data_IF_682588637957
#
_entry.id   IF_682588637957
#
_cell.length_a   1.000
_cell.length_b   1.000
_cell.length_c   1.000
_cell.angle_alpha   90.00
_cell.angle_beta   90.00
_cell.angle_gamma   90.00
#
_symmetry.space_group_name_H-M   'P 1'
#
loop_
_entity.id
_entity.type
_entity.pdbx_description
1 polymer ?
#
# COMPACT_ATOMS: atom_id res chain seq x y z
N UNK A 1 31.34 66.53 17.90
CA UNK A 1 30.10 65.97 16.61
C UNK A 1 30.61 64.78 15.87
N UNK A 2 30.06 64.01 15.58
CA UNK A 2 30.29 62.50 14.56
C UNK A 2 30.69 61.60 15.11
N UNK A 3 28.98 60.68 15.36
CA UNK A 3 29.51 59.23 15.66
C UNK A 3 27.37 59.18 15.78
N UNK A 4 26.80 59.56 14.69
CA UNK A 4 25.59 59.25 15.05
C UNK A 4 24.87 59.30 13.50
N UNK A 5 25.59 58.92 12.48
CA UNK A 5 24.82 58.97 10.51
C UNK A 5 25.56 57.33 10.15
N UNK A 6 26.29 56.35 10.80
CA UNK A 6 27.09 55.43 9.63
C UNK A 6 26.47 53.95 10.30
N UNK A 7 25.42 53.71 11.69
CA UNK A 7 24.96 52.68 12.09
C UNK A 7 23.75 52.14 11.30
N UNK A 8 22.73 53.32 10.31
CA UNK A 8 21.88 53.20 10.01
C UNK A 8 21.87 52.47 8.63
N UNK A 9 22.51 53.11 7.74
CA UNK A 9 23.14 52.47 6.65
C UNK A 9 23.50 50.79 6.36
N UNK A 10 24.61 50.80 7.10
CA UNK A 10 25.27 49.28 7.00
C UNK A 10 23.89 48.39 7.64
N UNK A 11 23.33 48.63 8.71
CA UNK A 11 22.32 47.25 9.09
C UNK A 11 20.87 47.49 7.94
N UNK A 12 20.89 48.47 7.05
CA UNK A 12 19.67 48.26 6.17
C UNK A 12 20.20 47.41 4.96
N UNK A 13 21.33 47.64 4.61
CA UNK A 13 22.29 46.98 3.64
C UNK A 13 22.26 45.11 4.04
N UNK A 14 22.35 44.77 5.55
CA UNK A 14 22.90 43.57 6.07
C UNK A 14 21.47 43.11 5.88
N UNK A 15 20.28 43.61 6.34
CA UNK A 15 18.85 43.33 6.32
C UNK A 15 18.66 42.95 4.93
N UNK A 16 18.79 43.61 3.34
CA UNK A 16 18.44 43.68 2.54
C UNK A 16 19.52 42.27 1.87
N UNK A 17 21.11 42.11 2.39
CA UNK A 17 21.66 41.22 2.02
C UNK A 17 21.48 39.82 2.46
N UNK A 18 20.79 39.70 3.41
CA UNK A 18 20.23 38.58 4.22
C UNK A 18 18.70 38.08 3.57
N UNK A 19 18.46 39.07 3.54
CA UNK A 19 16.77 38.68 2.64
C UNK A 19 17.24 37.90 1.23
N UNK A 20 17.98 38.41 1.09
CA UNK A 20 18.42 38.02 -0.66
C UNK A 20 19.26 36.88 -0.78
N UNK A 21 19.70 36.84 0.93
CA UNK A 21 20.05 34.53 0.76
C UNK A 21 19.59 33.86 1.02
N UNK A 22 18.00 34.21 1.15
CA UNK A 22 17.54 33.28 2.28
C UNK A 22 16.36 33.02 0.50
N UNK A 23 16.64 33.47 -0.69
CA UNK A 23 15.66 33.42 -1.80
C UNK A 23 16.58 32.70 -2.61
N UNK A 24 17.81 32.05 -3.12
CA UNK A 24 18.85 31.50 -3.19
C UNK A 24 19.19 29.89 -2.38
N UNK A 25 18.09 30.00 -1.63
CA UNK A 25 18.00 28.38 -0.81
C UNK A 25 16.90 27.82 -1.88
N UNK A 26 17.72 27.07 -2.72
CA UNK A 26 16.63 26.05 -3.27
C UNK A 26 16.65 24.85 -2.83
N UNK A 27 16.24 24.34 -1.02
CA UNK A 27 15.87 23.28 -1.05
C UNK A 27 15.24 22.69 -1.72
N UNK A 28 16.05 21.67 -2.82
CA UNK A 28 15.62 20.39 -3.80
C UNK A 28 14.33 19.62 -2.84
N UNK A 29 13.82 20.12 -2.33
CA UNK A 29 12.76 18.74 -1.68
C UNK A 29 11.45 19.67 -1.07
N UNK A 30 11.30 20.82 -1.37
CA UNK A 30 10.09 21.67 -0.73
C UNK A 30 9.04 22.16 -1.84
N UNK A 31 9.55 22.11 -3.09
CA UNK A 31 8.62 22.97 -4.02
C UNK A 31 7.21 22.49 -3.55
N UNK A 32 6.70 23.92 -2.93
CA UNK A 32 5.29 23.88 -2.39
C UNK A 32 4.28 24.49 -3.03
N UNK A 33 4.67 24.73 -4.58
CA UNK A 33 3.76 25.90 -5.32
C UNK A 33 3.83 26.87 -4.67
N UNK A 34 3.85 28.77 -5.59
CA UNK A 34 3.36 29.56 -5.39
C UNK A 34 2.32 30.32 -5.52
N UNK A 35 1.68 30.28 -4.42
CA UNK A 35 -0.12 30.76 -5.16
C UNK A 35 0.31 32.34 -5.42
N UNK A 36 0.32 32.74 -7.20
CA UNK A 36 0.11 33.42 -7.87
C UNK A 36 -0.32 34.81 -7.61
N UNK A 37 -0.47 36.13 -7.53
CA UNK A 37 -0.94 37.05 -7.94
C UNK A 37 -1.67 37.49 -9.02
N UNK A 38 -0.62 36.76 -9.58
CA UNK A 38 -1.25 36.83 -11.24
C UNK A 38 -1.01 35.15 -12.05
N UNK A 39 -2.63 34.99 -12.23
CA UNK A 39 -2.76 33.32 -13.10
C UNK A 39 -2.64 33.21 -14.27
N UNK A 40 -2.56 33.82 -15.11
CA UNK A 40 -2.25 34.21 -16.58
C UNK A 40 -0.67 34.62 -17.44
N UNK A 41 0.15 34.53 -16.07
CA UNK A 41 1.56 35.26 -16.35
C UNK A 41 1.75 33.62 -16.82
N UNK A 42 2.50 33.34 -18.36
CA UNK A 42 3.23 32.61 -18.69
C UNK A 42 4.51 32.20 -18.15
N UNK A 43 4.84 30.76 -17.85
CA UNK A 43 5.13 29.84 -17.12
C UNK A 43 6.06 29.76 -17.80
N UNK A 44 7.76 30.26 -17.61
CA UNK A 44 9.30 30.59 -18.10
C UNK A 44 9.72 29.24 -17.77
N UNK A 45 9.84 29.00 -16.28
CA UNK A 45 10.84 27.54 -15.73
C UNK A 45 9.67 26.60 -15.49
N UNK A 46 10.86 25.27 -16.19
CA UNK A 46 10.37 23.90 -15.74
C UNK A 46 9.77 23.37 -14.40
N UNK A 47 8.50 23.28 -14.35
CA UNK A 47 8.29 23.05 -13.11
C UNK A 47 8.60 21.82 -12.57
N UNK A 48 8.71 21.26 -11.78
CA UNK A 48 9.16 19.75 -11.24
C UNK A 48 7.70 19.10 -10.26
N UNK A 49 8.08 17.83 -10.61
CA UNK A 49 7.17 17.23 -9.91
C UNK A 49 7.48 16.60 -9.19
N UNK A 50 6.42 16.99 -8.20
CA UNK A 50 6.69 16.77 -6.65
C UNK A 50 5.78 15.16 -6.43
N UNK A 51 5.85 14.30 -6.13
CA UNK A 51 4.76 13.32 -5.71
C UNK A 51 4.53 13.04 -3.59
N UNK A 52 3.84 12.90 -3.64
CA UNK A 52 3.24 13.22 -2.06
C UNK A 52 3.01 11.37 -1.77
N UNK A 53 3.09 11.01 -0.39
CA UNK A 53 2.42 9.97 0.28
C UNK A 53 1.66 10.17 1.06
N UNK A 54 0.02 9.98 1.21
CA UNK A 54 -0.81 10.36 1.91
C UNK A 54 -0.74 9.33 3.47
N UNK A 55 -0.20 10.10 3.86
CA UNK A 55 -0.43 8.94 5.57
C UNK A 55 -0.39 10.15 6.69
N UNK A 56 -1.44 9.69 7.26
CA UNK A 56 -1.97 10.38 8.61
C UNK A 56 -1.15 9.33 9.91
N UNK A 57 -0.25 10.03 11.11
CA UNK A 57 0.13 9.67 12.03
C UNK A 57 0.97 7.90 11.92
N UNK A 58 2.13 8.31 11.78
CA UNK A 58 2.76 7.15 12.16
C UNK A 58 2.58 6.43 13.38
N UNK A 59 2.38 5.37 13.66
CA UNK A 59 2.18 4.26 14.68
C UNK A 59 2.43 2.59 14.13
N UNK A 60 3.54 2.44 14.41
CA UNK A 60 3.96 1.48 15.17
C UNK A 60 4.15 -0.02 14.08
N UNK A 61 5.02 -1.17 14.43
CA UNK A 61 5.29 -2.50 14.02
C UNK A 61 5.48 -3.13 13.04
N UNK A 62 6.94 -3.83 12.83
CA UNK A 62 7.72 -4.27 11.98
C UNK A 62 7.63 -6.06 11.71
N UNK A 63 6.88 -6.11 10.74
CA UNK A 63 6.96 -7.41 9.42
C UNK A 63 6.30 -8.45 10.26
N UNK A 64 5.05 -8.70 10.09
CA UNK A 64 4.46 -9.73 10.37
C UNK A 64 4.03 -10.22 9.02
N UNK A 65 4.41 -10.99 8.34
CA UNK A 65 4.18 -12.11 6.87
C UNK A 65 3.89 -11.31 6.12
N UNK A 66 4.14 -10.24 5.81
CA UNK A 66 4.24 -9.12 4.26
C UNK A 66 3.01 -8.39 3.71
N UNK A 67 2.22 -8.18 4.87
CA UNK A 67 1.30 -6.84 5.15
C UNK A 67 2.13 -5.52 5.06
N UNK A 68 2.22 -4.77 4.14
CA UNK A 68 2.24 -3.18 4.40
C UNK A 68 1.23 -2.40 5.92
N UNK A 69 1.83 -2.12 6.74
CA UNK A 69 0.99 -1.38 7.70
C UNK A 69 1.82 -0.18 7.76
N UNK A 70 1.44 0.98 7.98
CA UNK A 70 1.14 2.47 8.51
C UNK A 70 1.61 2.73 9.80
N UNK A 71 2.83 2.47 9.66
CA UNK A 71 3.82 2.43 10.77
C UNK A 71 5.30 2.42 10.66
N UNK A 72 5.72 2.83 12.01
CA UNK A 72 7.36 3.19 12.00
C UNK A 72 8.42 2.58 11.39
N UNK A 73 7.94 1.20 10.69
CA UNK A 73 9.25 0.30 10.25
C UNK A 73 10.44 1.59 9.34
N UNK A 74 11.29 1.70 9.62
CA UNK A 74 12.04 3.20 9.14
C UNK A 74 12.84 2.46 7.80
N UNK A 75 13.62 0.79 8.55
CA UNK A 75 14.29 0.21 7.33
C UNK A 75 13.10 -0.70 6.39
N UNK A 76 11.78 -0.43 6.79
CA UNK A 76 11.23 -1.13 5.35
C UNK A 76 10.87 0.04 4.82
N UNK A 77 9.97 1.31 5.01
CA UNK A 77 10.32 2.38 4.49
C UNK A 77 11.34 3.19 3.45
N UNK A 78 12.75 2.91 3.48
CA UNK A 78 13.96 2.80 3.16
C UNK A 78 14.11 2.26 2.30
N UNK A 79 13.78 0.73 1.76
CA UNK A 79 13.83 0.20 0.82
C UNK A 79 12.37 -0.51 -0.09
N UNK A 80 11.20 0.00 0.07
CA UNK A 80 10.40 0.07 -0.35
C UNK A 80 10.09 0.81 -1.38
N UNK A 81 10.16 -0.11 -2.49
CA UNK A 81 10.24 0.13 -3.98
C UNK A 81 8.44 0.26 -4.14
N UNK A 82 8.20 1.82 -4.63
CA UNK A 82 7.12 2.26 -5.82
C UNK A 82 7.55 2.35 -6.85
N UNK A 83 6.27 2.12 -7.81
CA UNK A 83 6.27 2.49 -9.31
C UNK A 83 5.06 3.44 -9.46
N UNK A 84 5.29 4.35 -10.31
CA UNK A 84 4.83 5.53 -10.70
C UNK A 84 4.59 5.59 -11.92
N UNK A 85 3.43 5.91 -12.84
CA UNK A 85 3.03 5.80 -14.17
C UNK A 85 2.39 7.56 -14.03
N UNK A 86 2.77 8.24 -15.46
CA UNK A 86 1.77 9.10 -15.63
C UNK A 86 1.34 9.57 -16.79
N UNK A 87 -0.16 9.77 -17.16
CA UNK A 87 -0.51 9.66 -18.94
C UNK A 87 -1.26 11.06 -18.69
N UNK A 88 -1.88 11.20 -19.55
CA UNK A 88 -2.29 12.15 -20.21
C UNK A 88 -3.78 12.20 -20.09
N UNK A 89 -4.62 12.97 -19.63
CA UNK A 89 -5.85 12.35 -18.53
C UNK A 89 -7.07 12.01 -19.89
N UNK A 90 -6.91 12.53 -20.94
CA UNK A 90 -7.80 12.17 -22.34
C UNK A 90 -8.24 10.39 -21.85
N UNK A 91 -9.16 10.38 -21.97
CA UNK A 91 -9.87 8.56 -22.25
C UNK A 91 -9.20 7.83 -23.64
N UNK A 92 -8.98 8.86 -24.68
CA UNK A 92 -8.36 7.73 -25.80
C UNK A 92 -6.82 7.39 -25.98
N UNK A 93 -6.15 8.40 -24.66
CA UNK A 93 -4.99 8.30 -24.13
C UNK A 93 -4.11 6.58 -24.39
N UNK A 94 -3.05 6.36 -25.18
CA UNK A 94 -2.91 5.05 -25.59
C UNK A 94 -1.36 4.79 -24.50
N UNK A 95 -2.08 3.87 -23.44
CA UNK A 95 -1.13 3.47 -22.50
C UNK A 95 0.21 2.65 -22.66
N UNK A 96 -0.03 1.59 -24.33
CA UNK A 96 1.11 1.22 -24.34
C UNK A 96 2.63 1.84 -24.95
N UNK A 97 2.31 3.45 -25.04
CA UNK A 97 2.98 4.25 -25.32
C UNK A 97 4.34 4.42 -24.70
N UNK A 98 5.43 4.42 -24.79
CA UNK A 98 6.34 4.79 -23.83
C UNK A 98 6.73 6.04 -23.47
N UNK A 99 7.21 6.17 -22.34
CA UNK A 99 8.17 8.05 -21.96
C UNK A 99 8.46 7.66 -23.67
N UNK A 100 8.98 9.43 -24.04
CA UNK A 100 10.30 9.85 -24.60
C UNK A 100 9.90 10.81 -25.10
N UNK A 101 10.67 11.98 -25.08
CA UNK A 101 10.68 13.75 -25.45
C UNK A 101 9.49 14.14 -26.90
N UNK A 102 9.36 12.81 -27.59
CA UNK A 102 8.62 13.30 -28.71
C UNK A 102 7.10 13.00 -28.27
N UNK A 103 6.89 12.18 -27.08
CA UNK A 103 5.46 11.66 -26.57
C UNK A 103 5.02 12.27 -24.99
N UNK A 104 5.54 13.15 -24.54
CA UNK A 104 5.25 13.81 -23.43
C UNK A 104 3.58 14.06 -23.22
N UNK A 105 3.11 14.41 -24.54
CA UNK A 105 1.59 14.85 -24.76
C UNK A 105 1.00 13.32 -24.21
N UNK A 106 1.30 12.25 -24.18
CA UNK A 106 0.74 11.13 -24.10
C UNK A 106 1.19 10.43 -22.50
N UNK A 107 2.40 10.04 -22.38
CA UNK A 107 3.00 9.52 -21.27
C UNK A 107 3.80 10.18 -21.24
N UNK A 108 3.74 10.98 -19.54
CA UNK A 108 4.36 11.81 -19.31
C UNK A 108 5.67 11.17 -18.04
N UNK A 109 5.30 10.29 -17.42
CA UNK A 109 5.77 9.60 -16.70
C UNK A 109 6.20 7.66 -16.16
N UNK A 110 7.13 7.27 -16.66
CA UNK A 110 7.17 5.66 -16.76
C UNK A 110 9.02 5.39 -16.44
N UNK A 111 9.44 3.94 -16.25
CA UNK A 111 10.47 3.44 -16.39
C UNK A 111 11.43 4.20 -17.41
N UNK A 112 10.89 4.46 -18.34
CA UNK A 112 11.57 4.52 -19.64
C UNK A 112 12.43 6.00 -19.27
N UNK A 113 11.65 7.12 -18.54
CA UNK A 113 11.97 8.71 -18.04
C UNK A 113 13.55 8.33 -17.20
N UNK A 114 14.20 8.15 -17.99
CA UNK A 114 16.15 7.74 -17.37
C UNK A 114 16.48 8.97 -17.23
N UNK A 115 17.46 9.04 -16.10
CA UNK A 115 18.58 9.90 -15.99
C UNK A 115 19.83 9.32 -16.42
N UNK A 116 20.74 9.94 -17.44
CA UNK A 116 22.06 9.44 -17.99
C UNK A 116 22.38 9.03 -17.39
N UNK A 117 22.66 8.07 -16.42
CA UNK A 117 23.84 7.11 -15.53
C UNK A 117 22.94 5.94 -14.73
N UNK A 118 21.34 5.81 -15.22
CA UNK A 118 20.89 4.63 -14.20
C UNK A 118 20.16 3.70 -14.80
N UNK A 119 20.76 2.41 -15.41
CA UNK A 119 19.73 1.68 -15.81
C UNK A 119 18.54 0.91 -14.72
N UNK A 120 17.85 1.49 -15.13
CA UNK A 120 16.12 0.69 -14.71
C UNK A 120 15.56 0.01 -15.61
N UNK A 121 15.01 -1.03 -15.68
CA UNK A 121 14.85 -1.93 -16.18
C UNK A 121 13.15 -1.50 -16.83
N UNK A 122 12.57 -1.22 -17.94
CA UNK A 122 11.95 -0.94 -18.72
C UNK A 122 10.47 -0.77 -18.75
N UNK A 123 10.09 -2.60 -18.00
CA UNK A 123 9.20 -2.91 -17.72
C UNK A 123 8.29 -2.50 -16.73
N UNK A 124 8.55 -1.60 -16.10
CA UNK A 124 7.41 -0.76 -14.72
C UNK A 124 7.23 0.77 -15.18
N UNK A 125 6.28 1.15 -14.07
CA UNK A 125 6.57 2.58 -13.99
C UNK A 125 7.92 2.85 -13.37
N UNK A 126 7.77 4.53 -12.91
CA UNK A 126 9.08 5.23 -12.52
C UNK A 126 9.30 4.87 -10.86
N UNK A 127 10.76 4.10 -10.92
CA UNK A 127 10.67 3.59 -9.45
C UNK A 127 10.33 5.05 -8.61
N UNK A 128 10.37 4.95 -7.74
CA UNK A 128 9.99 5.94 -6.26
C UNK A 128 10.09 5.37 -5.07
N UNK A 129 10.75 6.38 -3.75
CA UNK A 129 11.23 5.85 -2.53
C UNK A 129 10.44 6.37 -2.00
N UNK A 130 10.22 6.14 -0.27
CA UNK A 130 9.36 7.24 0.55
C UNK A 130 10.34 7.73 1.14
N UNK A 131 10.55 9.06 1.06
CA UNK A 131 11.32 9.90 2.43
C UNK A 131 10.49 10.07 3.83
N UNK A 132 11.79 8.88 4.49
CA UNK A 132 10.99 8.78 5.69
C UNK A 132 11.06 9.85 6.56
N UNK A 133 12.38 10.53 6.03
CA UNK A 133 12.90 11.72 7.48
C UNK A 133 11.86 12.82 7.06
N UNK A 134 10.40 12.64 7.66
CA UNK A 134 9.37 13.88 7.90
C UNK A 134 8.26 14.26 6.57
N UNK A 135 9.02 13.99 5.96
CA UNK A 135 8.52 15.09 4.27
C UNK A 135 7.23 13.98 3.47
N UNK A 136 6.85 12.76 3.93
CA UNK A 136 5.88 12.11 3.02
C UNK A 136 6.30 12.21 1.48
N UNK A 137 7.20 12.35 1.11
CA UNK A 137 7.61 12.71 -0.33
C UNK A 137 7.91 11.09 -0.41
N UNK A 138 7.73 11.79 -2.36
CA UNK A 138 8.32 9.77 -2.67
C UNK A 138 9.08 10.61 -4.09
N UNK A 139 10.55 10.62 -3.26
CA UNK A 139 11.67 11.15 -4.49
C UNK A 139 11.96 10.10 -5.54
N UNK A 140 12.14 10.62 -6.79
CA UNK A 140 12.42 9.53 -7.76
C UNK A 140 13.85 8.68 -7.87
N UNK A 141 14.04 7.56 -8.10
CA UNK A 141 15.13 6.86 -7.90
C UNK A 141 15.72 6.93 -9.38
N UNK A 142 17.30 6.53 -9.32
CA UNK A 142 18.29 6.97 -8.48
C UNK A 142 18.54 8.20 -7.74
N UNK A 143 18.41 7.99 -6.24
CA UNK A 143 18.88 8.97 -5.20
C UNK A 143 20.01 9.04 -4.96
N UNK A 144 20.83 9.95 -6.30
CA UNK A 144 22.65 10.00 -6.26
C UNK A 144 22.50 10.81 -5.50
N UNK A 145 24.11 10.82 -5.36
CA UNK A 145 24.76 11.43 -3.99
C UNK A 145 24.69 13.08 -3.92
N UNK A 146 23.76 13.46 -4.93
CA UNK A 146 23.50 15.21 -5.17
C UNK A 146 22.29 15.17 -4.77
N UNK A 147 21.44 14.31 -4.88
CA UNK A 147 19.91 14.29 -4.47
C UNK A 147 18.98 13.10 -5.60
N UNK A 148 17.47 13.60 -5.06
CA UNK A 148 15.96 12.75 -5.98
C UNK A 148 16.90 13.28 -7.42
N UNK A 149 16.22 13.03 -8.62
CA UNK A 149 16.00 13.13 -9.98
C UNK A 149 14.98 14.20 -9.73
N UNK A 150 15.20 14.94 -10.67
CA UNK A 150 14.20 16.43 -10.85
C UNK A 150 13.55 15.86 -12.34
N UNK A 151 12.52 15.38 -12.50
CA UNK A 151 11.50 15.25 -13.42
C UNK A 151 10.55 16.61 -13.44
N UNK A 152 10.35 16.88 -14.83
CA UNK A 152 9.59 18.24 -14.87
C UNK A 152 8.31 17.71 -15.34
N UNK A 153 7.33 18.28 -15.90
CA UNK A 153 5.95 18.51 -16.28
C UNK A 153 6.26 18.77 -17.92
N UNK A 154 5.25 18.95 -18.67
CA UNK A 154 5.02 19.34 -20.13
C UNK A 154 5.22 20.50 -20.01
N UNK A 155 6.36 21.14 -20.69
CA UNK A 155 6.05 22.52 -20.93
C UNK A 155 6.01 23.33 -21.87
N UNK A 156 5.52 22.52 -23.38
CA UNK A 156 4.84 22.52 -24.36
C UNK A 156 3.13 22.83 -23.89
N UNK A 157 3.19 22.25 -23.60
CA UNK A 157 1.26 21.95 -22.88
C UNK A 157 1.40 22.15 -21.22
N UNK A 158 1.43 23.43 -20.78
CA UNK A 158 1.54 23.93 -19.42
C UNK A 158 0.19 23.79 -18.54
N UNK A 159 -0.55 23.65 -19.36
CA UNK A 159 -2.63 23.19 -19.03
C UNK A 159 -3.03 21.71 -19.45
N UNK A 160 -2.18 20.81 -19.95
CA UNK A 160 -2.70 19.41 -19.97
C UNK A 160 -2.79 18.59 -18.81
N UNK A 161 -3.93 18.47 -18.25
CA UNK A 161 -4.34 17.28 -17.33
C UNK A 161 -3.67 16.09 -17.53
N UNK A 162 -3.06 15.42 -16.19
CA UNK A 162 -2.30 14.25 -16.09
C UNK A 162 -3.00 13.48 -14.81
N UNK A 163 -3.44 11.69 -15.15
CA UNK A 163 -3.77 10.94 -14.22
C UNK A 163 -1.93 10.43 -13.79
N UNK A 164 -2.22 9.97 -12.59
CA UNK A 164 -1.03 9.82 -12.27
C UNK A 164 -1.52 8.38 -11.14
N UNK A 165 -0.90 7.06 -11.38
CA UNK A 165 -0.74 6.23 -10.52
C UNK A 165 0.32 5.38 -10.29
N UNK A 166 -0.18 4.86 -8.77
CA UNK A 166 1.34 4.34 -8.29
C UNK A 166 0.83 3.27 -7.41
N UNK A 167 1.63 2.23 -7.58
CA UNK A 167 1.72 0.73 -7.03
C UNK A 167 2.82 0.51 -6.37
N UNK A 168 2.38 -0.72 -5.32
CA UNK A 168 3.78 -1.37 -4.84
C UNK A 168 3.35 -2.88 -4.42
N UNK A 169 4.78 -3.56 -4.88
CA UNK A 169 4.78 -5.22 -5.37
C UNK A 169 5.70 -5.98 -3.95
N UNK A 170 5.10 -6.32 -3.07
CA UNK A 170 6.14 -6.65 -1.71
C UNK A 170 6.63 -7.59 -2.13
N UNK A 171 8.41 -7.58 -2.05
CA UNK A 171 9.07 -8.54 -2.42
C UNK A 171 9.33 -9.20 -3.80
N UNK A 172 8.93 -8.75 -4.96
CA UNK A 172 8.67 -9.34 -5.71
C UNK A 172 9.84 -9.19 -6.73
N UNK A 173 9.84 -10.27 -7.71
CA UNK A 173 11.58 -10.11 -8.53
C UNK A 173 11.06 -9.59 -9.98
N UNK A 174 10.42 -8.56 -9.95
CA UNK A 174 10.19 -7.66 -11.28
C UNK A 174 10.64 -7.84 -12.76
N UNK A 175 12.00 -8.90 -12.62
CA UNK A 175 12.31 -9.76 -13.85
C UNK A 175 11.57 -10.48 -14.04
N UNK A 176 11.11 -11.52 -13.18
CA UNK A 176 10.52 -11.96 -13.64
C UNK A 176 8.80 -11.91 -13.78
N UNK A 177 8.11 -10.89 -13.64
CA UNK A 177 6.88 -10.45 -14.40
C UNK A 177 6.96 -10.11 -15.55
N UNK A 178 5.88 -10.19 -16.07
CA UNK A 178 6.09 -9.88 -17.23
C UNK A 178 5.03 -8.44 -17.07
N UNK A 179 5.33 -7.48 -17.52
CA UNK A 179 4.32 -5.93 -17.75
C UNK A 179 3.75 -6.33 -19.12
N UNK A 180 2.70 -6.15 -19.47
CA UNK A 180 1.76 -6.14 -20.39
C UNK A 180 0.94 -4.77 -20.53
N UNK A 181 1.21 -4.18 -21.77
CA UNK A 181 0.73 -2.70 -21.76
C UNK A 181 -0.23 -2.71 -22.91
N UNK A 182 -1.70 -2.43 -22.84
CA UNK A 182 -2.51 -2.22 -24.22
C UNK A 182 -3.05 -1.11 -24.05
N UNK A 183 -3.58 -0.86 -24.95
CA UNK A 183 -4.03 0.44 -25.12
C UNK A 183 -4.64 1.44 -23.73
N UNK A 184 -5.38 0.76 -23.42
CA UNK A 184 -6.81 1.32 -22.34
C UNK A 184 -5.94 0.53 -21.25
N UNK A 185 -5.10 0.18 -20.79
CA UNK A 185 -4.79 -0.56 -19.63
C UNK A 185 -3.25 -0.95 -19.32
N UNK A 186 -2.92 -1.07 -18.18
CA UNK A 186 -1.57 -1.62 -18.01
C UNK A 186 -1.49 -2.62 -17.07
N UNK A 187 -1.15 -3.71 -16.54
CA UNK A 187 -1.78 -5.01 -15.68
C UNK A 187 -0.19 -6.26 -15.74
N UNK A 188 -0.33 -7.05 -14.35
CA UNK A 188 0.51 -7.92 -14.19
C UNK A 188 -0.45 -9.08 -14.07
N UNK A 189 -0.07 -10.33 -14.39
CA UNK A 189 -0.22 -11.68 -14.33
C UNK A 189 0.43 -11.99 -12.48
N UNK A 190 0.07 -11.93 -11.72
CA UNK A 190 0.33 -12.23 -10.24
C UNK A 190 0.00 -13.96 -9.53
N UNK A 191 1.11 -14.54 -8.89
CA UNK A 191 0.85 -15.39 -7.98
C UNK A 191 0.75 -14.82 -6.42
N UNK A 192 -0.02 -15.46 -5.29
CA UNK A 192 -0.02 -15.50 -4.59
C UNK A 192 0.54 -16.14 -3.46
N UNK A 193 1.54 -16.06 -2.81
CA UNK A 193 2.03 -17.04 -1.78
C UNK A 193 1.74 -17.06 -0.15
N UNK A 194 0.29 -16.40 -0.12
CA UNK A 194 -0.19 -15.61 0.99
C UNK A 194 0.92 -14.75 1.89
N UNK A 195 1.85 -14.16 1.24
CA UNK A 195 2.69 -13.46 1.84
C UNK A 195 2.55 -12.23 1.38
N UNK A 196 2.62 -12.31 0.46
CA UNK A 196 2.70 -10.47 -0.16
C UNK A 196 1.52 -9.85 -0.32
N UNK A 197 2.08 -8.74 -0.22
CA UNK A 197 0.82 -7.34 -0.36
C UNK A 197 0.82 -7.09 -1.50
N UNK A 198 -0.46 -6.37 -2.10
CA UNK A 198 -0.49 -5.78 -3.67
C UNK A 198 -1.07 -4.20 -3.31
N UNK A 199 -0.40 -3.28 -3.67
CA UNK A 199 -1.58 -2.25 -2.93
C UNK A 199 -1.26 -1.06 -4.39
N UNK A 200 -2.22 -0.56 -4.89
CA UNK A 200 -2.12 0.60 -5.26
C UNK A 200 -2.86 1.63 -5.36
N UNK A 201 -2.72 2.79 -6.01
CA UNK A 201 -3.40 4.36 -5.40
C UNK A 201 -3.57 5.05 -7.20
N UNK A 202 -4.07 5.91 -7.41
CA UNK A 202 -4.74 7.43 -8.29
C UNK A 202 -4.73 8.45 -7.17
N UNK A 203 -4.33 9.43 -8.06
CA UNK A 203 -3.89 10.16 -7.34
C UNK A 203 -5.46 10.93 -7.50
N UNK A 204 -5.98 11.45 -6.67
CA UNK A 204 -7.32 12.53 -6.56
C UNK A 204 -7.19 13.49 -6.15
N UNK A 205 -7.21 14.71 -7.08
CA UNK A 205 -7.11 15.80 -7.09
C UNK A 205 -8.50 16.55 -5.97
N UNK A 206 -9.37 15.55 -6.13
CA UNK A 206 -10.58 16.10 -5.06
C UNK A 206 -10.15 16.19 -3.64
N UNK A 207 -9.08 15.12 -3.31
CA UNK A 207 -8.79 15.17 -1.69
C UNK A 207 -7.79 16.39 -1.15
N UNK A 208 -7.72 17.16 -2.25
CA UNK A 208 -7.23 18.46 -1.85
C UNK A 208 -7.90 19.92 -2.26
N UNK A 209 -8.81 19.64 -3.05
CA UNK A 209 -9.91 20.78 -3.08
C UNK A 209 -9.94 22.08 -2.01
N UNK A 210 -9.97 21.45 -0.84
CA UNK A 210 -10.43 22.04 0.57
C UNK A 210 -8.84 23.46 0.46
N UNK A 211 -8.16 22.77 0.00
CA UNK A 211 -6.67 23.93 0.11
C UNK A 211 -7.04 25.03 -1.30
N UNK A 212 -7.91 25.08 -1.67
CA UNK A 212 -8.33 26.29 -2.41
C UNK A 212 -9.51 26.84 -2.51
N UNK A 213 -10.24 26.29 -1.66
CA UNK A 213 -11.55 27.26 -1.01
C UNK A 213 -11.70 28.39 -1.14
N UNK A 214 -10.55 29.28 -0.72
CA UNK A 214 -11.23 30.86 -1.13
C UNK A 214 -10.03 30.83 -2.14
N UNK A 215 -9.36 30.49 -2.96
CA UNK A 215 -8.96 30.89 -4.01
C UNK A 215 -9.84 31.27 -5.79
N UNK A 216 -9.54 32.10 -6.27
CA UNK A 216 -10.58 32.47 -7.32
C UNK A 216 -10.43 31.75 -8.48
N UNK A 217 -9.25 30.95 -8.14
CA UNK A 217 -8.81 29.82 -10.00
C UNK A 217 -9.08 28.32 -9.34
N UNK A 218 -9.74 28.61 -8.11
CA UNK A 218 -9.72 26.52 -7.73
C UNK A 218 -10.04 25.73 -9.59
N UNK A 219 -11.15 26.40 -9.73
CA UNK A 219 -12.36 25.77 -10.94
C UNK A 219 -10.74 25.45 -12.05
N UNK A 220 -9.66 26.55 -12.39
CA UNK A 220 -9.06 26.25 -13.04
C UNK A 220 -7.94 24.88 -12.73
N UNK A 221 -7.36 25.23 -11.53
CA UNK A 221 -6.40 24.47 -10.99
C UNK A 221 -6.69 23.07 -11.27
N UNK A 222 -8.47 23.06 -10.71
CA UNK A 222 -8.93 21.45 -10.71
C UNK A 222 -8.78 20.80 -11.71
N UNK A 223 -9.18 21.69 -13.03
CA UNK A 223 -9.74 20.99 -14.31
C UNK A 223 -8.23 20.73 -15.05
N UNK A 224 -7.23 21.52 -14.73
CA UNK A 224 -5.73 20.96 -14.96
C UNK A 224 -5.11 20.29 -14.11
N UNK A 225 -5.78 19.31 -13.26
CA UNK A 225 -4.98 18.61 -11.95
C UNK A 225 -4.03 18.03 -12.97
N UNK A 226 -2.68 18.17 -11.98
CA UNK A 226 -1.09 17.68 -12.14
C UNK A 226 -0.93 17.82 -13.49
N UNK A 227 -0.97 19.08 -13.74
CA UNK A 227 -0.02 19.55 -15.16
C UNK A 227 1.04 20.52 -14.76
N UNK A 228 1.65 21.47 -15.38
CA UNK A 228 2.88 22.56 -15.01
C UNK A 228 1.60 23.17 -14.37
N UNK A 229 0.90 23.80 -14.77
CA UNK A 229 0.16 25.15 -14.33
C UNK A 229 -0.34 25.01 -13.02
N UNK A 230 -0.87 23.21 -12.39
CA UNK A 230 -1.73 23.33 -11.25
C UNK A 230 -0.47 22.76 -10.07
N UNK A 231 0.90 22.47 -10.27
CA UNK A 231 1.70 22.27 -9.88
C UNK A 231 1.84 23.44 -9.61
N UNK A 232 2.74 24.39 -10.02
CA UNK A 232 2.82 25.76 -10.17
C UNK A 232 2.03 26.56 -8.90
N UNK A 233 0.67 25.87 -8.52
CA UNK A 233 -0.42 26.55 -7.60
C UNK A 233 0.17 25.46 -6.47
N UNK A 234 0.82 24.38 -6.37
CA UNK A 234 0.99 23.50 -5.61
C UNK A 234 -0.10 22.27 -5.06
N UNK A 235 -0.79 22.19 -6.19
CA UNK A 235 -1.68 20.91 -6.62
C UNK A 235 -0.82 19.75 -7.62
N UNK A 236 -0.20 19.03 -6.11
CA UNK A 236 0.68 17.67 -6.58
C UNK A 236 -0.17 16.36 -6.37
N UNK A 237 0.68 15.32 -7.26
CA UNK A 237 -0.06 14.09 -6.90
C UNK A 237 0.40 13.98 -5.52
N UNK A 238 -1.03 13.25 -4.87
CA UNK A 238 -1.12 12.28 -3.14
C UNK A 238 -1.35 11.40 -3.51
N UNK A 239 -0.84 10.05 -3.32
CA UNK A 239 -1.15 8.38 -3.15
C UNK A 239 -2.00 8.57 -1.89
N UNK A 240 -2.96 8.00 -2.10
CA UNK A 240 -3.11 7.15 -0.77
C UNK A 240 -3.52 5.94 -1.02
N UNK A 241 -2.60 4.69 -0.51
CA UNK A 241 -2.80 2.96 -1.28
C UNK A 241 -3.59 2.27 -0.31
N UNK A 242 -4.25 1.85 -1.44
CA UNK A 242 -5.20 0.75 -1.02
C UNK A 242 -4.84 -0.92 -1.04
N UNK A 243 -5.31 -1.77 -0.15
CA UNK A 243 -4.39 -3.19 -0.08
C UNK A 243 -6.16 -3.96 -1.37
N UNK A 244 -5.24 -4.48 -2.03
CA UNK A 244 -5.99 -5.23 -2.75
C UNK A 244 -6.93 -6.64 -2.29
N UNK A 245 -5.90 -7.52 -1.75
CA UNK A 245 -6.33 -8.91 -0.69
C UNK A 245 -6.93 -8.64 1.10
N UNK A 246 -7.32 -9.37 1.25
CA UNK A 246 -7.88 -9.95 2.74
C UNK A 246 -6.67 -10.04 3.38
N UNK A 247 -6.68 -9.91 4.65
CA UNK A 247 -5.72 -10.65 5.72
C UNK A 247 -6.63 -11.03 6.66
N UNK A 248 -6.36 -12.17 7.08
CA UNK A 248 -6.20 -13.26 8.07
C UNK A 248 -5.29 -13.57 9.09
N UNK A 249 -5.59 -13.32 10.78
CA UNK A 249 -4.55 -13.30 11.47
C UNK A 249 -5.42 -14.58 12.59
N UNK A 250 -5.12 -15.25 12.50
CA UNK A 250 -5.25 -16.81 13.22
C UNK A 250 -5.30 -16.67 14.96
N UNK A 251 -5.99 -16.62 15.93
CA UNK A 251 -5.83 -17.15 17.60
C UNK A 251 -6.24 -18.52 17.85
N UNK A 252 -4.98 -18.99 18.59
CA UNK A 252 -5.79 -19.97 19.06
C UNK A 252 -6.60 -20.03 20.49
N UNK A 253 -7.60 -20.40 20.31
CA UNK A 253 -8.13 -20.62 21.75
C UNK A 253 -9.07 -21.80 22.48
N UNK A 254 -8.69 -22.35 23.87
CA UNK A 254 -9.50 -23.65 24.47
C UNK A 254 -10.75 -23.94 24.42
N UNK A 255 -11.64 -25.17 24.74
CA UNK A 255 -12.87 -24.83 24.46
C UNK A 255 -13.18 -24.51 25.82
N UNK A 256 -14.61 -23.92 25.82
CA UNK A 256 -15.38 -23.53 26.61
C UNK A 256 -15.42 -25.24 27.47
N UNK A 257 -15.34 -25.02 28.95
CA UNK A 257 -15.44 -26.19 29.59
C UNK A 257 -17.09 -25.93 30.32
N UNK A 258 -17.66 -27.53 29.54
CA UNK A 258 -19.13 -28.06 30.38
C UNK A 258 -20.05 -28.73 29.24
N UNK A 259 -20.24 -29.45 28.93
CA UNK A 259 -21.02 -30.48 28.08
C UNK A 259 -20.19 -31.43 28.19
N UNK A 260 -20.72 -31.84 26.65
CA UNK A 260 -19.67 -33.89 26.25
C UNK A 260 -18.41 -33.50 25.51
N UNK A 261 -17.85 -31.88 25.99
CA UNK A 261 -16.46 -31.79 25.25
C UNK A 261 -15.41 -33.04 25.77
N UNK A 262 -14.46 -33.96 25.09
CA UNK A 262 -13.75 -34.64 25.31
C UNK A 262 -12.16 -33.76 25.61
N UNK A 263 -11.38 -34.66 26.78
CA UNK A 263 -10.43 -33.85 27.35
C UNK A 263 -9.73 -33.76 26.46
N UNK A 264 -9.30 -32.60 25.93
CA UNK A 264 -7.79 -32.66 25.00
C UNK A 264 -6.55 -32.79 25.88
N UNK A 265 -5.67 -33.55 24.77
CA UNK A 265 -4.69 -34.20 25.01
C UNK A 265 -3.66 -33.07 25.17
N UNK A 266 -2.81 -33.34 26.14
CA UNK A 266 -1.97 -32.36 26.46
C UNK A 266 -0.75 -32.64 25.86
N UNK A 267 -0.40 -32.74 24.99
CA UNK A 267 0.98 -33.22 23.92
C UNK A 267 -0.02 -32.86 22.08
N UNK A 268 -1.43 -32.11 22.00
CA UNK A 268 -1.88 -31.33 20.82
C UNK A 268 -1.51 -30.29 20.74
N UNK A 269 -0.48 -30.15 19.24
CA UNK A 269 -0.20 -29.14 18.82
C UNK A 269 -0.65 -29.28 17.03
N UNK A 270 -0.84 -27.18 16.71
CA UNK A 270 -1.18 -27.17 15.76
C UNK A 270 0.26 -26.79 15.00
N UNK A 271 0.06 -27.69 14.11
CA UNK A 271 1.24 -27.72 13.10
C UNK A 271 1.34 -26.92 11.68
N UNK A 272 0.37 -26.75 11.33
CA UNK A 272 0.02 -26.04 10.06
C UNK A 272 -1.58 -25.38 9.81
N UNK A 273 -1.59 -24.33 9.40
CA UNK A 273 -2.71 -23.60 8.43
C UNK A 273 -3.04 -23.47 7.27
N UNK A 274 -3.72 -23.71 6.72
CA UNK A 274 -4.37 -23.53 5.67
C UNK A 274 -5.08 -23.06 4.58
N UNK A 275 -5.37 -22.38 4.13
CA UNK A 275 -7.00 -21.11 3.88
C UNK A 275 -6.95 -21.70 1.87
N UNK A 276 -7.92 -22.31 1.44
CA UNK A 276 -8.44 -22.47 -0.26
C UNK A 276 -9.02 -20.98 -0.36
N UNK A 277 -7.91 -20.64 -1.38
CA UNK A 277 -8.28 -18.99 -1.89
C UNK A 277 -7.88 -19.19 -3.08
N UNK A 278 -8.79 -17.91 -4.06
CA UNK A 278 -7.60 -17.97 -5.30
C UNK A 278 -6.22 -17.72 -5.31
N UNK A 279 -5.24 -17.98 -5.95
CA UNK A 279 -4.11 -18.16 -6.13
C UNK A 279 -3.33 -17.24 -6.70
N UNK A 280 -3.61 -16.99 -8.48
CA UNK A 280 -3.84 -16.36 -9.31
C UNK A 280 -4.53 -14.98 -9.99
N UNK A 281 -4.41 -14.19 -10.16
CA UNK A 281 -4.85 -12.79 -10.18
C UNK A 281 -4.44 -11.71 -11.13
N UNK A 282 -5.17 -10.82 -11.73
CA UNK A 282 -4.89 -9.87 -12.54
C UNK A 282 -4.45 -8.49 -11.66
N UNK A 283 -3.17 -8.11 -11.78
CA UNK A 283 -3.01 -6.55 -10.92
C UNK A 283 -3.08 -5.94 -12.24
N UNK A 284 -3.91 -4.30 -12.34
CA UNK A 284 -4.09 -3.48 -13.18
C UNK A 284 -3.04 -2.47 -12.48
N UNK A 285 -2.49 -1.69 -12.96
CA UNK A 285 -1.83 -0.36 -12.28
C UNK A 285 -1.69 0.76 -12.68
N UNK A 286 -3.08 0.53 -14.17
CA UNK A 286 -2.95 2.15 -14.78
C UNK A 286 -3.83 1.86 -15.78
N UNK A 287 -5.44 2.51 -16.05
CA UNK A 287 -6.45 2.66 -17.14
C UNK A 287 -6.25 4.02 -17.52
N UNK A 288 -6.96 3.74 -18.55
CA UNK A 288 -6.91 5.58 -19.55
C UNK A 288 -7.98 6.10 -18.92
N UNK A 289 -9.24 5.59 -18.67
CA UNK A 289 -10.42 5.52 -18.27
C UNK A 289 -10.77 5.63 -16.56
N UNK A 290 -10.04 6.50 -15.67
CA UNK A 290 -10.40 6.08 -14.36
C UNK A 290 -12.02 6.90 -13.62
N UNK A 291 -13.05 7.53 -14.24
CA UNK A 291 -14.11 7.89 -14.16
C UNK A 291 -15.51 6.72 -14.61
N UNK A 292 -14.38 5.53 -15.09
CA UNK A 292 -15.41 4.85 -15.73
C UNK A 292 -16.29 3.90 -14.68
N UNK A 293 -17.76 4.34 -13.97
CA UNK A 293 -18.03 3.56 -13.02
C UNK A 293 -18.74 3.05 -13.54
N UNK A 294 -18.74 2.29 -14.45
CA UNK A 294 -19.76 1.05 -15.23
C UNK A 294 -19.30 -0.23 -14.66
N UNK A 295 -20.00 -1.27 -14.72
CA UNK A 295 -19.17 -2.75 -13.85
C UNK A 295 -18.62 -3.46 -14.80
N UNK A 296 -18.34 -3.25 -16.30
CA UNK A 296 -17.75 -3.73 -17.10
C UNK A 296 -16.46 -3.28 -17.68
N UNK A 297 -16.10 -1.72 -17.21
CA UNK A 297 -14.49 -1.43 -17.55
C UNK A 297 -13.72 -1.89 -16.52
N UNK A 298 -12.17 -1.89 -16.71
CA UNK A 298 -11.47 -2.24 -16.34
C UNK A 298 -10.73 -1.32 -15.35
N UNK A 299 -10.55 -1.70 -13.82
CA UNK A 299 -10.60 -0.25 -13.09
C UNK A 299 -8.68 -0.99 -12.66
N UNK A 300 -8.29 0.04 -11.53
CA UNK A 300 -6.71 -0.39 -10.98
C UNK A 300 -6.93 -0.83 -9.93
N UNK A 301 -6.09 -1.79 -9.74
CA UNK A 301 -6.68 -2.92 -8.54
C UNK A 301 -6.23 -4.57 -8.49
N UNK A 302 -6.61 -5.50 -8.22
CA UNK A 302 -6.07 -6.65 -7.81
C UNK A 302 -7.33 -7.50 -8.48
N UNK A 303 -7.47 -7.84 -9.66
CA UNK A 303 -8.91 -8.94 -10.05
C UNK A 303 -8.66 -10.25 -9.93
N UNK A 304 -9.72 -11.26 -10.06
CA UNK A 304 -9.76 -12.73 -9.98
C UNK A 304 -11.02 -13.14 -10.58
N UNK A 305 -11.08 -12.34 -11.64
CA UNK A 305 -12.55 -12.17 -12.61
C UNK A 305 -12.34 -13.35 -13.74
N UNK A 306 -13.10 -13.63 -13.85
CA UNK A 306 -13.11 -15.39 -14.93
C UNK A 306 -12.53 -14.82 -16.21
N UNK A 307 -13.12 -13.58 -16.79
CA UNK A 307 -12.45 -12.57 -17.98
C UNK A 307 -10.59 -12.66 -17.95
N UNK A 308 -10.17 -13.08 -16.76
CA UNK A 308 -8.58 -12.37 -16.34
C UNK A 308 -7.89 -13.69 -16.81
N UNK A 309 -8.65 -14.89 -16.95
CA UNK A 309 -7.55 -16.41 -16.75
C UNK A 309 -7.81 -16.45 -18.96
N UNK A 310 -6.37 -17.13 -19.15
CA UNK A 310 -6.80 -17.71 -20.45
C UNK A 310 -7.58 -18.44 -21.14
N UNK A 311 -8.21 -19.18 -19.64
CA UNK A 311 -8.95 -20.39 -20.02
C UNK A 311 -10.29 -20.52 -19.13
N UNK A 312 -11.12 -21.00 -18.84
CA UNK A 312 -12.12 -21.94 -17.97
C UNK A 312 -11.24 -22.64 -17.18
N UNK A 313 -10.44 -23.33 -17.59
CA UNK A 313 -9.78 -24.68 -17.42
C UNK A 313 -8.82 -23.69 -16.03
N UNK A 314 -8.32 -22.67 -16.18
CA UNK A 314 -7.39 -22.02 -15.81
C UNK A 314 -7.84 -21.09 -14.83
N UNK A 315 -9.00 -20.51 -14.44
CA UNK A 315 -9.89 -20.39 -14.01
C UNK A 315 -10.56 -20.91 -12.90
N UNK A 316 -10.97 -22.48 -13.31
CA UNK A 316 -11.22 -23.20 -12.48
C UNK A 316 -10.46 -23.89 -11.85
N UNK A 317 -9.20 -24.05 -12.29
CA UNK A 317 -8.18 -24.54 -11.25
C UNK A 317 -6.98 -23.41 -10.69
N UNK A 318 -7.98 -22.25 -10.81
CA UNK A 318 -6.86 -21.16 -9.99
C UNK A 318 -6.78 -20.80 -8.40
N UNK A 319 -7.47 -21.94 -7.93
CA UNK A 319 -7.63 -21.76 -6.28
C UNK A 319 -6.76 -23.16 -6.02
N UNK A 320 -5.89 -22.55 -4.31
CA UNK A 320 -5.18 -23.51 -4.08
C UNK A 320 -5.09 -23.20 -2.18
N UNK A 321 -4.50 -24.03 -2.02
CA UNK A 321 -4.09 -23.64 0.18
C UNK A 321 -3.16 -23.18 0.05
N UNK A 322 -3.37 -21.67 0.31
CA UNK A 322 -2.52 -21.00 0.69
C UNK A 322 -2.16 -21.11 2.32
N UNK A 323 -0.59 -21.31 2.74
CA UNK A 323 -0.59 -21.86 4.41
C UNK A 323 0.39 -20.51 4.72
N UNK A 324 -0.39 -20.39 6.48
CA UNK A 324 0.47 -19.82 7.25
C UNK A 324 2.04 -20.09 7.25
N UNK A 325 3.13 -19.26 6.87
CA UNK A 325 4.53 -19.24 7.07
C UNK A 325 5.33 -18.42 7.99
N UNK A 326 6.27 -19.21 8.33
CA UNK A 326 6.78 -18.21 9.46
C UNK A 326 7.42 -16.50 8.72
N UNK A 327 7.54 -16.00 9.77
CA UNK A 327 8.00 -14.61 9.10
C UNK A 327 9.72 -14.32 8.14
N UNK A 328 10.17 -14.92 8.37
CA UNK A 328 11.32 -15.31 7.44
C UNK A 328 10.80 -16.20 5.98
N UNK A 329 9.54 -16.07 5.72
CA UNK A 329 8.80 -16.92 4.96
C UNK A 329 9.21 -18.23 4.89
N UNK A 330 10.30 -19.08 5.91
CA UNK A 330 9.82 -20.48 6.04
C UNK A 330 8.94 -21.24 6.65
N UNK A 331 8.72 -23.02 6.31
CA UNK A 331 7.70 -23.43 6.86
C UNK A 331 8.05 -23.52 8.68
N UNK A 332 6.76 -23.58 9.19
CA UNK A 332 6.95 -23.65 10.78
C UNK A 332 7.94 -24.98 11.24
N UNK A 333 8.27 -26.06 10.97
CA UNK A 333 8.70 -26.94 10.54
C UNK A 333 8.04 -28.18 11.64
N UNK A 334 8.71 -29.13 11.91
CA UNK A 334 7.92 -30.38 12.18
C UNK A 334 7.62 -30.36 14.03
N UNK A 335 8.60 -29.30 14.68
CA UNK A 335 7.75 -29.36 16.03
C UNK A 335 6.58 -28.44 16.83
N UNK A 336 6.05 -27.76 15.38
CA UNK A 336 4.41 -27.41 15.49
C UNK A 336 4.53 -25.82 16.11
N UNK A 337 3.83 -25.04 15.78
CA UNK A 337 3.31 -23.85 16.72
C UNK A 337 3.07 -23.16 17.60
N UNK A 338 2.22 -24.41 18.32
CA UNK A 338 1.82 -24.05 19.58
C UNK A 338 1.13 -25.29 20.31
N UNK A 339 1.43 -25.26 21.66
CA UNK A 339 0.36 -26.27 22.09
C UNK A 339 -0.85 -25.69 22.74
N UNK A 340 -2.06 -26.74 22.15
CA UNK A 340 -3.26 -26.39 22.52
C UNK A 340 -3.67 -26.06 23.55
N UNK A 341 -3.39 -26.54 24.85
CA UNK A 341 -3.30 -26.44 26.02
C UNK A 341 -2.60 -25.24 26.74
N UNK A 342 -2.29 -23.95 26.23
CA UNK A 342 -1.35 -23.24 27.03
C UNK A 342 -2.64 -21.98 26.56
N UNK A 343 -3.87 -22.10 25.64
CA UNK A 343 -4.44 -20.78 25.40
C UNK A 343 -5.72 -20.62 25.86
N UNK A 344 -5.91 -19.36 26.42
CA UNK A 344 -7.32 -19.08 26.83
C UNK A 344 -8.51 -19.31 26.41
N UNK A 345 -9.61 -19.44 27.07
CA UNK A 345 -11.27 -19.76 26.63
C UNK A 345 -11.44 -18.22 26.04
N UNK A 346 -12.20 -18.64 24.63
CA UNK A 346 -12.96 -17.62 23.78
C UNK A 346 -13.50 -16.63 25.21
N UNK A 347 -14.85 -17.23 25.71
CA UNK A 347 -15.61 -16.84 26.81
C UNK A 347 -15.09 -15.37 27.62
N UNK A 348 -13.61 -16.36 28.19
CA UNK A 348 -12.28 -15.85 29.12
C UNK A 348 -11.74 -14.57 28.44
N UNK A 349 -11.52 -14.70 26.99
CA UNK A 349 -10.88 -13.40 26.52
C UNK A 349 -11.99 -12.24 26.98
N UNK A 350 -10.92 -11.25 28.12
CA UNK A 350 -11.21 -9.85 28.47
C UNK A 350 -11.37 -8.75 27.10
N UNK A 351 -12.37 -7.52 26.96
CA UNK A 351 -12.58 -6.73 25.88
C UNK A 351 -11.23 -6.21 25.65
N UNK A 352 -10.21 -5.93 26.38
CA UNK A 352 -8.73 -5.47 25.87
C UNK A 352 -7.75 -6.83 25.71
N UNK A 353 -8.38 -8.09 26.21
CA UNK A 353 -7.56 -9.03 24.78
C UNK A 353 -8.16 -9.25 23.71
N UNK A 354 -9.30 -8.97 23.30
CA UNK A 354 -9.92 -9.16 21.91
C UNK A 354 -9.46 -7.64 21.28
N UNK A 355 -8.64 -7.01 22.00
CA UNK A 355 -8.69 -5.71 21.36
C UNK A 355 -7.19 -5.93 20.54
N UNK A 356 -6.60 -6.42 21.30
CA UNK A 356 -5.06 -6.66 21.26
C UNK A 356 -4.85 -8.65 21.34
N UNK A 357 -5.13 -9.41 20.35
CA UNK A 357 -4.96 -10.65 20.39
C UNK A 357 -3.45 -11.26 20.24
N UNK A 358 -3.50 -12.18 20.99
CA UNK A 358 -1.75 -12.63 21.42
C UNK A 358 -2.24 -13.74 19.47
N UNK A 359 -1.97 -13.67 18.56
CA UNK A 359 -1.79 -13.90 17.35
C UNK A 359 -0.87 -14.78 17.19
N UNK A 360 -1.30 -15.77 16.84
CA UNK A 360 -0.41 -17.45 16.15
C UNK A 360 1.44 -16.70 15.88
N UNK A 361 1.94 -16.87 16.93
CA UNK A 361 3.92 -15.98 16.46
C UNK A 361 4.02 -14.98 17.04
N UNK A 362 3.27 -14.45 18.39
CA UNK A 362 3.37 -13.00 18.68
C UNK A 362 3.71 -13.52 20.62
N UNK A 363 4.66 -14.64 20.73
CA UNK A 363 4.75 -14.79 22.31
C UNK A 363 5.94 -15.42 22.36
N UNK A 364 7.15 -14.40 21.69
CA UNK A 364 8.15 -14.15 22.00
C UNK A 364 9.17 -13.17 21.28
N UNK A 365 10.61 -12.47 21.71
CA UNK A 365 11.01 -11.57 20.48
C UNK A 365 11.97 -13.08 19.01
N UNK A 366 11.86 -14.38 19.47
CA UNK A 366 12.92 -15.37 19.23
C UNK A 366 11.49 -16.48 18.24
N UNK A 367 10.05 -16.19 18.32
CA UNK A 367 9.59 -16.92 17.92
C UNK A 367 9.15 -16.37 16.09
N UNK A 368 9.78 -16.66 15.33
CA UNK A 368 9.28 -16.31 13.84
C UNK A 368 8.49 -16.96 13.30
N UNK A 369 7.65 -17.36 13.74
CA UNK A 369 5.95 -17.50 13.20
C UNK A 369 5.17 -16.66 12.77
N UNK A 370 4.57 -16.26 11.17
CA UNK A 370 4.37 -15.44 10.39
C UNK A 370 2.48 -15.08 11.02
N UNK A 371 2.64 -14.07 11.65
CA UNK A 371 1.25 -13.70 11.93
C UNK A 371 0.03 -13.19 11.20
N UNK A 372 -0.14 -13.53 9.31
CA UNK A 372 -0.92 -13.48 8.78
C UNK A 372 -1.09 -14.36 7.44
N UNK A 373 -2.02 -13.97 7.07
CA UNK A 373 -2.10 -15.02 5.86
C UNK A 373 -2.95 -13.76 4.63
N UNK A 374 -2.54 -13.42 3.37
CA UNK A 374 -3.31 -12.66 2.53
C UNK A 374 -4.18 -13.48 1.44
N UNK A 375 -5.39 -12.90 0.88
CA UNK A 375 -6.13 -13.79 0.49
C UNK A 375 -6.89 -13.07 -0.96
N UNK A 376 -7.28 -13.75 -1.77
CA UNK A 376 -8.33 -13.17 -2.43
C UNK A 376 -9.62 -13.11 -2.00
N UNK A 377 -9.89 -11.69 -2.20
CA UNK A 377 -11.64 -11.79 -1.39
C UNK A 377 -12.37 -12.60 -2.18
N UNK A 378 -13.50 -13.09 -0.80
CA UNK A 378 -14.42 -14.11 -0.87
C UNK A 378 -15.56 -13.83 0.27
N UNK A 379 -16.34 -14.68 -0.16
CA UNK A 379 -17.88 -14.37 0.63
C UNK A 379 -17.12 -15.56 2.13
N UNK A 380 -16.81 -16.80 1.77
CA UNK A 380 -16.64 -17.77 2.99
C UNK A 380 -15.15 -18.17 2.56
N UNK A 381 -14.60 -18.98 3.10
CA UNK A 381 -13.36 -19.69 3.13
C UNK A 381 -13.12 -21.05 3.64
N UNK A 382 -12.65 -21.66 3.07
CA UNK A 382 -12.56 -23.17 3.85
C UNK A 382 -10.88 -23.31 4.31
N UNK A 383 -10.69 -23.67 5.45
CA UNK A 383 -9.63 -23.44 6.21
C UNK A 383 -9.27 -25.44 6.74
N UNK A 384 -8.11 -25.34 6.04
CA UNK A 384 -7.14 -26.95 6.77
C UNK A 384 -6.16 -26.70 7.76
N UNK A 385 -6.70 -26.84 9.74
CA UNK A 385 -5.86 -26.94 10.27
C UNK A 385 -5.32 -28.22 10.45
N UNK A 386 -4.24 -28.16 10.75
CA UNK A 386 -3.44 -29.62 10.78
C UNK A 386 -2.97 -29.65 12.02
N UNK A 387 -3.55 -30.88 12.24
CA UNK A 387 -2.86 -31.30 14.25
C UNK A 387 -2.62 -32.44 14.34
N UNK A 388 -1.64 -32.61 15.28
CA UNK A 388 -0.54 -33.72 15.62
C UNK A 388 -0.88 -33.70 17.36
N UNK A 389 -0.36 -34.92 17.53
CA UNK A 389 -0.38 -35.79 18.92
C UNK A 389 1.38 -35.93 18.81
N UNK A 390 2.28 -35.38 19.71
CA UNK A 390 3.66 -35.87 19.74
C UNK A 390 4.17 -37.68 19.84
N UNK A 391 2.83 -38.45 20.03
CA UNK A 391 3.01 -39.95 19.95
C UNK A 391 1.99 -40.91 19.00
N UNK A 392 0.79 -40.38 18.22
CA UNK A 392 0.15 -40.78 17.25
C UNK A 392 0.74 -41.79 16.00
N UNK A 393 0.70 -43.24 16.55
CA UNK A 393 1.26 -44.33 15.34
C UNK A 393 0.40 -43.92 13.97
N UNK A 394 -1.23 -43.34 14.54
CA UNK A 394 -1.73 -43.34 13.54
C UNK A 394 -2.15 -42.29 12.20
N UNK A 395 -1.79 -42.60 11.21
CA UNK A 395 -1.54 -41.53 9.97
C UNK A 395 -3.21 -41.05 9.73
N UNK A 396 -4.06 -41.59 10.09
CA UNK A 396 -5.42 -41.23 9.88
C UNK A 396 -5.95 -39.76 9.73
N UNK A 397 -5.39 -39.05 11.01
CA UNK A 397 -5.85 -38.16 11.47
C UNK A 397 -4.92 -36.81 11.22
N UNK A 398 -4.89 -36.00 10.25
CA UNK A 398 -3.78 -35.32 9.50
C UNK A 398 -4.42 -33.93 9.52
N UNK A 399 -5.58 -33.48 9.51
CA UNK A 399 -6.53 -31.92 9.65
C UNK A 399 -7.42 -32.24 9.60
N UNK A 400 -8.43 -31.15 9.87
CA UNK A 400 -9.50 -31.00 10.41
C UNK A 400 -10.18 -29.37 9.80
N UNK A 401 -11.31 -29.71 8.70
CA UNK A 401 -11.63 -29.13 7.21
C UNK A 401 -12.18 -27.88 8.47
N UNK A 402 -12.56 -26.39 8.22
CA UNK A 402 -13.35 -25.59 9.09
C UNK A 402 -13.73 -24.54 8.09
N UNK A 403 -15.05 -24.14 7.96
CA UNK A 403 -15.74 -22.96 7.08
C UNK A 403 -15.30 -21.68 7.91
N UNK A 404 -14.97 -20.97 7.39
CA UNK A 404 -14.52 -19.63 7.76
C UNK A 404 -15.73 -18.56 7.13
N UNK A 405 -16.75 -18.36 8.10
CA UNK A 405 -17.77 -16.78 7.53
C UNK A 405 -17.48 -15.89 8.49
N UNK A 406 -17.16 -14.31 7.81
CA UNK A 406 -17.50 -13.55 8.67
C UNK A 406 -19.08 -12.84 9.20
N UNK A 407 -19.01 -12.76 10.38
CA UNK A 407 -20.86 -12.25 11.00
C UNK A 407 -21.55 -10.78 9.98
N UNK A 408 -22.17 -11.08 9.94
CA UNK A 408 -23.04 -10.12 9.49
C UNK A 408 -23.25 -10.31 7.59
N UNK A 409 -22.77 -11.13 6.87
CA UNK A 409 -22.96 -11.50 5.32
C UNK A 409 -22.39 -10.98 4.58
N UNK A 410 -21.48 -9.77 5.03
CA UNK A 410 -20.95 -8.91 4.02
C UNK A 410 -19.29 -9.93 3.44
N UNK A 411 -19.82 -11.05 3.66
CA UNK A 411 -18.15 -11.65 3.23
C UNK A 411 -16.82 -10.83 3.72
N UNK A 412 -15.68 -11.69 3.00
CA UNK A 412 -14.12 -11.43 3.13
C UNK A 412 -13.96 -9.86 2.04
N UNK A 413 -14.12 -8.51 2.48
CA UNK A 413 -13.43 -7.77 1.59
C UNK A 413 -12.20 -7.08 1.34
N UNK A 414 -11.81 -7.16 0.08
CA UNK A 414 -10.68 -6.23 -0.25
C UNK A 414 -10.21 -5.38 0.82
N UNK A 415 -8.50 -5.26 1.27
CA UNK A 415 -8.49 -4.16 2.21
C UNK A 415 -9.37 -4.23 3.46
N UNK A 416 -10.22 -5.50 4.00
CA UNK A 416 -10.31 -6.17 5.44
C UNK A 416 -9.48 -6.78 5.78
N UNK A 417 -9.10 -6.43 7.52
CA UNK A 417 -8.45 -7.42 7.98
C UNK A 417 -9.47 -8.10 9.06
N UNK A 418 -9.29 -9.52 9.32
CA UNK A 418 -10.08 -10.08 10.48
C UNK A 418 -9.39 -11.07 11.13
N UNK A 419 -9.63 -10.97 12.26
CA UNK A 419 -9.05 -12.06 13.26
C UNK A 419 -10.13 -13.29 13.58
N UNK A 420 -9.72 -14.45 13.47
CA UNK A 420 -9.80 -15.80 13.49
C UNK A 420 -9.60 -16.51 15.04
N UNK A 421 -10.36 -16.35 15.13
CA UNK A 421 -10.45 -17.24 17.00
C UNK A 421 -10.50 -18.54 16.37
N UNK A 422 -9.90 -19.79 16.40
CA UNK A 422 -9.98 -21.06 16.21
C UNK A 422 -10.13 -21.74 17.66
N UNK A 423 -11.27 -22.07 18.17
CA UNK A 423 -11.77 -22.67 19.24
C UNK A 423 -11.32 -24.60 19.37
N UNK A 424 -10.38 -25.04 19.58
CA UNK A 424 -10.24 -26.50 19.26
C UNK A 424 -11.07 -27.14 20.49
N UNK A 425 -11.73 -27.86 19.97
CA UNK A 425 -12.54 -28.97 20.95
C UNK A 425 -12.07 -30.69 20.87
N UNK A 426 -11.66 -30.99 19.75
CA UNK A 426 -10.96 -32.63 19.52
C UNK A 426 -10.18 -32.33 18.36
N UNK A 427 -9.68 -33.64 18.04
CA UNK A 427 -8.78 -34.04 16.55
C UNK A 427 -9.96 -33.90 15.54
N UNK A 428 -11.34 -33.64 16.06
CA UNK A 428 -12.26 -33.74 14.52
C UNK A 428 -13.13 -32.73 14.88
N UNK A 429 -13.39 -31.98 15.96
CA UNK A 429 -14.45 -30.28 16.00
C UNK A 429 -13.26 -29.29 16.70
N UNK A 430 -13.11 -28.35 15.62
CA UNK A 430 -12.49 -26.91 15.84
C UNK A 430 -13.90 -25.98 15.38
N UNK A 431 -14.15 -25.38 16.46
CA UNK A 431 -15.57 -24.07 16.21
C UNK A 431 -14.19 -22.88 15.75
N UNK A 432 -14.81 -22.08 14.72
CA UNK A 432 -14.13 -20.78 14.28
C UNK A 432 -15.07 -19.73 14.79
N UNK A 433 -14.20 -18.55 15.05
CA UNK A 433 -15.23 -17.23 15.52
C UNK A 433 -14.62 -15.89 14.59
N UNK A 434 -15.39 -15.40 13.89
CA UNK A 434 -14.30 -14.63 13.04
C UNK A 434 -14.69 -12.71 13.48
N UNK A 435 -13.87 -12.11 14.16
CA UNK A 435 -14.02 -10.56 14.52
C UNK A 435 -13.25 -9.66 13.15
N UNK A 436 -14.28 -8.82 12.95
CA UNK A 436 -13.58 -8.03 11.89
C UNK A 436 -12.91 -7.02 12.51
N UNK A 437 -11.92 -6.69 12.37
CA UNK A 437 -10.56 -5.58 12.40
C UNK A 437 -11.00 -4.35 11.10
N UNK A 438 -10.48 -3.31 11.94
CA UNK A 438 -9.86 -2.61 11.16
C UNK A 438 -8.52 -2.49 10.37
N UNK A 439 -8.23 -2.48 9.01
CA UNK A 439 -7.28 -2.43 8.19
C UNK A 439 -7.57 -1.01 7.36
N UNK A 440 -7.48 0.05 7.98
CA UNK A 440 -7.21 1.19 7.78
C UNK A 440 -6.68 1.64 6.49
N UNK A 441 -7.32 1.73 5.25
CA UNK A 441 -6.64 2.63 4.34
C UNK A 441 -5.73 3.96 4.90
N UNK A 442 -4.12 3.86 4.27
CA UNK A 442 -3.99 5.62 4.60
C UNK A 442 -4.83 6.53 4.36
N UNK A 443 -5.17 7.11 6.24
CA UNK A 443 -5.81 7.57 6.11
C UNK A 443 -5.75 9.16 5.76
N UNK A 444 -6.74 10.07 5.03
CA UNK A 444 -6.35 11.46 4.42
C UNK A 444 -6.15 12.66 5.73
N UNK A 445 -5.11 13.19 5.87
CA UNK A 445 -4.78 14.37 6.52
C UNK A 445 -4.73 15.41 5.59
N UNK A 446 -6.11 16.13 5.96
CA UNK A 446 -5.87 18.01 5.17
C UNK A 446 -4.30 18.28 6.12
N UNK A 447 -3.35 18.88 5.09
CA UNK A 447 -2.49 18.97 5.69
C UNK A 447 -2.53 21.31 5.93
N UNK A 448 -3.29 21.80 6.95
CA UNK A 448 -3.70 22.84 7.64
C UNK A 448 -2.11 23.22 7.90
N UNK A 449 -1.35 23.92 7.08
CA UNK A 449 0.00 24.47 7.91
C UNK A 449 -0.33 25.11 8.78
N UNK A 450 -1.36 25.93 9.25
CA UNK A 450 -1.90 27.17 10.64
C UNK A 450 -2.06 25.81 11.46
N UNK A 451 -2.47 24.61 11.20
CA UNK A 451 -3.65 24.32 12.49
C UNK A 451 -2.70 23.75 13.58
N UNK A 452 -2.88 23.97 14.96
CA UNK A 452 -2.46 23.79 15.84
C UNK A 452 -2.99 22.10 16.34
N UNK A 453 -1.96 21.13 16.81
CA UNK A 453 -1.57 19.96 16.95
C UNK A 453 -2.34 20.08 18.16
N UNK A 454 -3.64 19.16 18.65
CA UNK A 454 -3.97 18.86 19.86
C UNK A 454 -4.02 17.17 20.21
N UNK A 455 -3.13 17.16 20.44
CA UNK A 455 -2.80 15.74 21.51
C UNK A 455 -4.19 15.54 21.92
N UNK A 456 -4.44 14.16 21.83
CA UNK A 456 -5.31 13.11 22.32
C UNK A 456 -5.14 12.27 22.09
#
# INVERSE_FOLDING_TARGET
MERGQTYIGVRQVLWVGLCMLLLCGCSRGTYVGELPEDDDAPLTENIPIVLGFGVSSFDILTRGSGAVESGTNLEFWKNAKFYVYAFNKNVETDLSVRWSEANEDICLLDANRLSEDGGQSSSHGKEVRVKVDNSNLMPFFPDDKTGSQDIYYNMKHTDWPYNFFAYYLDDLDLTQLQCVREKNRIYYDVELDGRRDFMSSVANPKLQEDKYANNPYKQKIMDRAYSAYSASHGLNPVFSFQHHLVRLRFVICRPEEGGSVPSINESLVVKKVSVKSKVRGRFTVAVNDIDADDAGKTHVGLSFNREDYASEEAYANSEDYLYLLKKNGEEIGSDGWCRVIDCKKYSELSAEDKKKPSFLGKEDENDNSGASLLLAPATTYSARIFLDEDKSSDPGHGFVDVDLEPGGGAGFVAGGAYVIYLTINSLSDIKPNVEIGEWTPGGETILDPDGEFEDK
#
